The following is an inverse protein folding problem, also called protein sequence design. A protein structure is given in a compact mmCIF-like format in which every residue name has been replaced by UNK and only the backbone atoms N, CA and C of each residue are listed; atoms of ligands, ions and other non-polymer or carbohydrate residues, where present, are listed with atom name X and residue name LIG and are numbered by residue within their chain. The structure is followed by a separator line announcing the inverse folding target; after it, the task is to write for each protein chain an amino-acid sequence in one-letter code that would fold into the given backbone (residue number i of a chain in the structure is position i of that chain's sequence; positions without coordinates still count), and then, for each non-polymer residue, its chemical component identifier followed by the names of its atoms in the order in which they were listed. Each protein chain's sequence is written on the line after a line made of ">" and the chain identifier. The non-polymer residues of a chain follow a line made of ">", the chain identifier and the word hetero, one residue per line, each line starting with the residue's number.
data_IF_503612301561
#
_entry.id   IF_503612301561
#
_cell.length_a   1.000
_cell.length_b   1.000
_cell.length_c   1.000
_cell.angle_alpha   90.00
_cell.angle_beta   90.00
_cell.angle_gamma   90.00
#
_symmetry.space_group_name_H-M   'P 1'
#
loop_
_entity.id
_entity.type
_entity.pdbx_description
1 polymer ?
#
# COMPACT_ATOMS: atom_id res chain seq x y z
N UNK A 1 -3.70 10.71 6.56
CA UNK A 1 -2.93 8.81 6.78
C UNK A 1 -2.40 8.91 6.15
N UNK A 2 -1.18 7.70 6.18
CA UNK A 2 -0.64 7.27 4.90
C UNK A 2 -0.03 5.78 5.40
N UNK A 3 0.34 4.95 3.98
CA UNK A 3 0.64 3.49 4.07
C UNK A 3 2.66 3.57 3.73
N UNK A 4 3.48 2.87 4.96
CA UNK A 4 4.39 2.09 3.97
C UNK A 4 4.60 0.85 4.29
N UNK A 5 5.15 0.70 3.03
CA UNK A 5 5.11 -0.51 2.38
C UNK A 5 6.78 -1.03 1.99
N UNK A 6 7.14 -2.34 2.16
CA UNK A 6 8.02 -3.00 2.19
C UNK A 6 8.76 -2.89 3.24
N UNK A 7 8.76 -2.81 4.51
CA UNK A 7 9.35 -2.14 5.92
C UNK A 7 10.97 -1.55 6.07
N UNK A 8 10.39 -0.58 4.98
CA UNK A 8 11.68 0.72 4.79
C UNK A 8 11.00 1.85 3.78
N UNK A 9 11.49 2.90 4.31
CA UNK A 9 10.50 3.95 3.52
C UNK A 9 11.58 4.34 2.27
N UNK A 10 10.89 4.52 1.13
CA UNK A 10 11.52 4.99 -0.72
C UNK A 10 10.35 6.07 -0.62
N UNK A 11 11.19 7.06 -0.31
CA UNK A 11 10.76 8.54 -0.88
C UNK A 11 10.82 8.90 -1.90
N UNK A 12 9.52 9.39 -2.90
CA UNK A 12 9.83 9.91 -3.76
C UNK A 12 9.80 9.04 -4.98
N UNK A 13 9.52 7.83 -5.09
CA UNK A 13 9.83 6.35 -5.72
C UNK A 13 8.52 5.37 -5.83
N UNK A 14 8.69 4.67 -7.26
CA UNK A 14 7.56 3.89 -7.85
C UNK A 14 7.46 2.37 -6.96
N UNK A 15 7.24 2.12 -6.43
CA UNK A 15 6.68 0.67 -5.61
C UNK A 15 5.46 -0.18 -6.40
N UNK A 16 6.47 -1.43 -7.17
CA UNK A 16 5.74 -1.97 -8.23
C UNK A 16 5.21 -3.64 -6.76
N UNK A 17 3.72 -3.22 -6.76
CA UNK A 17 3.09 -4.35 -6.30
C UNK A 17 2.25 -5.12 -6.63
N UNK A 18 2.08 -6.74 -6.41
CA UNK A 18 1.08 -7.60 -6.83
C UNK A 18 0.54 -8.37 -5.52
N UNK A 19 -0.79 -8.14 -5.79
CA UNK A 19 -1.15 -9.30 -4.28
C UNK A 19 -2.15 -10.67 -4.99
N UNK A 20 -1.40 -11.42 -4.44
CA UNK A 20 -1.59 -12.81 -4.31
C UNK A 20 -0.95 -13.37 -6.25
N UNK A 21 -1.55 -13.91 -6.88
CA UNK A 21 -0.74 -13.94 -8.00
C UNK A 21 -1.55 -13.04 -9.41
N UNK A 22 -2.08 -11.92 -8.73
CA UNK A 22 -2.78 -11.06 -9.66
C UNK A 22 -1.54 -10.02 -10.56
N UNK A 23 -2.19 -8.98 -10.90
CA UNK A 23 -1.43 -8.10 -12.23
C UNK A 23 -0.32 -7.59 -10.58
N UNK A 24 0.19 -7.26 -11.71
CA UNK A 24 1.75 -6.33 -11.02
C UNK A 24 1.08 -4.67 -11.59
N UNK A 25 1.09 -3.98 -10.04
CA UNK A 25 0.93 -2.69 -10.24
C UNK A 25 1.54 -1.20 -9.91
N UNK A 26 1.62 0.00 -9.73
CA UNK A 26 2.26 0.83 -10.13
C UNK A 26 1.92 1.68 -8.89
N UNK A 27 2.42 2.28 -7.90
CA UNK A 27 2.10 2.95 -6.45
C UNK A 27 3.29 4.09 -6.97
N UNK A 28 2.83 5.05 -6.01
CA UNK A 28 4.19 6.49 -5.78
C UNK A 28 3.71 6.83 -4.35
N UNK A 29 5.40 6.95 -3.87
CA UNK A 29 5.21 7.22 -2.49
C UNK A 29 5.82 8.51 -3.11
N UNK A 30 5.43 9.61 -1.45
CA UNK A 30 6.05 11.02 -1.02
C UNK A 30 7.16 10.95 -1.05
N UNK A 31 7.33 12.49 -0.67
CA UNK A 31 8.77 12.82 0.02
C UNK A 31 9.13 12.37 1.07
N UNK A 32 8.33 11.36 2.00
CA UNK A 32 8.77 10.62 3.20
C UNK A 32 8.43 9.21 2.61
N UNK A 33 8.42 8.51 1.68
CA UNK A 33 8.20 7.40 0.97
C UNK A 33 7.07 6.66 1.69
N UNK A 34 5.81 7.62 2.10
CA UNK A 34 4.50 6.87 1.86
C UNK A 34 3.53 6.82 1.11
N UNK A 35 2.35 5.80 1.09
CA UNK A 35 1.30 6.42 0.08
C UNK A 35 0.41 7.36 1.24
N UNK A 36 0.47 8.45 0.93
CA UNK A 36 -0.28 9.54 0.63
C UNK A 36 -1.61 9.25 1.18
N UNK A 37 -2.63 9.99 1.47
CA UNK A 37 -4.06 9.38 1.49
C UNK A 37 -5.03 10.79 2.14
N UNK A 38 -4.26 11.96 1.86
CA UNK A 38 -4.50 13.86 2.02
C UNK A 38 -4.42 14.49 0.32
N UNK A 39 -4.52 13.36 -0.53
CA UNK A 39 -4.40 14.19 -2.05
C UNK A 39 -6.33 13.17 -2.84
N UNK A 40 -6.72 13.67 -3.71
CA UNK A 40 -7.42 13.23 -4.57
C UNK A 40 -7.00 11.96 -5.02
N UNK A 41 -5.80 12.10 -5.61
CA UNK A 41 -5.11 10.78 -5.96
C UNK A 41 -4.70 9.82 -5.11
N UNK A 42 -3.88 10.25 -3.93
CA UNK A 42 -3.69 9.75 -3.01
C UNK A 42 -4.70 8.83 -2.22
N UNK A 43 -6.19 9.18 -1.66
CA UNK A 43 -7.23 8.77 -1.33
C UNK A 43 -7.69 7.59 -2.08
N UNK A 44 -7.58 7.12 -3.49
CA UNK A 44 -7.95 5.95 -4.06
C UNK A 44 -6.98 5.66 -4.11
N UNK A 45 -5.49 5.98 -4.37
CA UNK A 45 -4.45 4.51 -3.76
C UNK A 45 -4.83 3.76 -2.74
N UNK A 46 -4.71 5.02 -1.68
CA UNK A 46 -4.56 4.48 -0.14
C UNK A 46 -6.42 3.44 -0.15
N UNK A 47 -7.58 3.64 -0.16
CA UNK A 47 -8.45 2.94 -0.61
C UNK A 47 -8.28 1.93 -1.43
N UNK A 48 -7.83 1.52 -2.39
CA UNK A 48 -7.91 0.15 -3.34
C UNK A 48 -6.73 -0.36 -2.41
N UNK A 49 -5.47 0.09 -1.87
CA UNK A 49 -4.84 -0.62 -1.29
C UNK A 49 -5.29 -1.43 0.12
N UNK A 50 -6.00 -0.47 0.84
CA UNK A 50 -6.95 -1.09 1.54
C UNK A 50 -8.00 -2.26 1.94
N UNK A 51 -8.47 -1.53 0.61
CA UNK A 51 -9.08 -3.09 0.13
C UNK A 51 -9.18 -4.69 -0.42
N UNK A 52 -7.42 -4.44 -1.00
CA UNK A 52 -6.95 -5.34 -1.18
C UNK A 52 -5.93 -6.24 -0.09
N UNK A 53 -5.61 -5.33 0.59
CA UNK A 53 -5.06 -6.18 2.47
C UNK A 53 -6.44 -6.49 3.03
N UNK A 54 -7.08 -6.49 2.47
CA UNK A 54 -8.74 -7.10 3.41
C UNK A 54 -9.13 -8.45 2.81
N UNK A 55 -8.35 -8.62 1.27
CA UNK A 55 -9.22 -9.53 0.88
C UNK A 55 -8.19 -10.74 0.06
N UNK A 56 -6.90 -9.91 0.28
CA UNK A 56 -6.09 -11.01 -0.13
C UNK A 56 -4.80 -11.37 0.76
N UNK A 57 -4.58 -12.83 0.60
CA UNK A 57 -3.74 -13.53 1.39
C UNK A 57 -2.08 -13.60 1.68
N UNK A 58 -1.63 -12.46 0.35
CA UNK A 58 -0.44 -12.35 0.33
C UNK A 58 -0.19 -11.40 -0.44
N UNK A 59 0.96 -10.03 -0.35
CA UNK A 59 0.84 -9.03 -1.08
C UNK A 59 2.52 -9.08 -1.53
N UNK A 60 3.53 -9.20 -2.83
CA UNK A 60 4.41 -9.13 -3.51
C UNK A 60 4.93 -7.89 -3.81
N UNK A 61 5.99 -7.35 -2.89
CA UNK A 61 6.74 -5.73 -3.29
C UNK A 61 7.73 -5.63 -3.72
N UNK A 62 8.27 -4.66 -5.24
CA UNK A 62 9.00 -4.64 -5.49
C UNK A 62 9.51 -2.84 -5.50
N UNK A 63 10.92 -2.70 -4.92
CA UNK A 63 11.03 -1.41 -5.12
C UNK A 63 12.30 -0.65 -6.21
N UNK A 64 12.40 0.19 -6.31
CA UNK A 64 13.61 0.51 -7.37
C UNK A 64 14.41 0.08 -7.51
N UNK A 65 15.25 0.18 -6.12
CA UNK A 65 16.72 -0.60 -6.63
C UNK A 65 16.76 -1.98 -6.08
N UNK A 66 15.60 -2.29 -6.76
CA UNK A 66 15.55 -4.31 -6.89
C UNK A 66 15.32 -4.75 -5.39
N UNK A 67 15.26 -4.24 -4.43
CA UNK A 67 14.54 -4.89 -2.55
C UNK A 67 13.42 -5.45 -3.21
N UNK A 68 12.84 -6.31 -3.15
CA UNK A 68 11.85 -7.22 -2.99
C UNK A 68 11.40 -7.78 -1.50
N UNK A 69 10.25 -8.01 -1.28
CA UNK A 69 9.65 -8.84 -0.20
C UNK A 69 8.00 -9.20 -0.50
N UNK A 70 7.98 -9.91 0.22
CA UNK A 70 6.85 -10.92 -0.15
C UNK A 70 6.02 -10.76 1.46
N UNK A 71 4.68 -10.21 1.89
CA UNK A 71 4.06 -10.33 3.00
C UNK A 71 3.18 -11.49 2.92
N UNK A 72 3.05 -12.09 4.28
CA UNK A 72 1.23 -12.55 4.10
C UNK A 72 0.19 -11.58 4.89
N UNK A 73 -0.91 -11.36 4.72
CA UNK A 73 -1.92 -10.92 4.91
C UNK A 73 -3.00 -11.52 6.11
N UNK A 74 -2.44 -12.64 7.11
CA UNK A 74 -3.47 -13.08 7.75
C UNK A 74 -3.89 -12.48 9.02
N UNK A 75 -5.00 -12.00 9.24
CA UNK A 75 -5.65 -10.95 10.14
C UNK A 75 -5.49 -9.72 9.34
N UNK A 76 -5.14 -9.24 8.23
CA UNK A 76 -5.43 -7.89 7.98
C UNK A 76 -6.43 -7.37 7.82
N UNK A 77 -7.96 -8.41 7.76
CA UNK A 77 -9.22 -7.38 7.81
C UNK A 77 -9.32 -7.08 9.07
N UNK A 78 -9.36 -8.08 9.93
CA UNK A 78 -9.23 -7.53 11.42
C UNK A 78 -8.34 -6.21 11.99
N UNK A 79 -7.04 -6.20 11.46
CA UNK A 79 -6.28 -5.46 12.00
C UNK A 79 -6.64 -4.05 11.49
N UNK A 80 -7.34 -3.47 10.26
CA UNK A 80 -7.54 -2.68 9.47
C UNK A 80 -8.69 -2.39 10.29
N UNK A 81 -9.84 -3.13 10.42
CA UNK A 81 -11.46 -2.84 10.91
C UNK A 81 -12.09 -1.89 10.05
N UNK A 82 -12.73 -1.39 10.38
CA UNK A 82 -13.60 -0.02 9.97
C UNK A 82 -12.96 1.10 10.10
N UNK A 83 -11.77 1.80 10.95
CA UNK A 83 -11.45 2.69 11.15
C UNK A 83 -10.67 3.20 10.75
N UNK A 84 -9.72 2.68 9.77
CA UNK A 84 -8.68 3.07 9.13
C UNK A 84 -9.29 3.45 7.90
N UNK A 85 -9.45 4.97 8.00
CA UNK A 85 -10.16 5.84 6.70
C UNK A 85 -9.09 6.81 6.12
N UNK A 86 -9.29 7.04 4.99
CA UNK A 86 -8.44 8.27 4.47
C UNK A 86 -8.03 9.63 5.06
N UNK A 87 -7.48 10.33 5.04
CA UNK A 87 -6.77 11.77 5.61
C UNK A 87 -7.66 12.47 4.99
N UNK A 88 -8.12 12.63 3.40
CA UNK A 88 -8.76 13.51 2.66
C UNK A 88 -10.47 13.53 2.59
N UNK A 89 -10.73 12.00 2.74
CA UNK A 89 -12.49 11.96 3.36
C UNK A 89 -12.92 12.53 4.32
N UNK A 90 -11.79 12.83 5.36
CA UNK A 90 -12.76 13.29 6.75
C UNK A 90 -12.40 15.18 6.54
#
# INVERSE_FOLDING_TARGET
>A
MSISLGGREFPNSELLIRFDNGKLESFHTDKRGYIESDSRVGDAQFHYLIDHFKKHKKVYIRAPNGYESTFTLKGSTKALGNDCKSGFSY
#
